data_IF_034203135964
#
_entry.id   IF_034203135964
#
_cell.length_a   1.000
_cell.length_b   1.000
_cell.length_c   1.000
_cell.angle_alpha   90.00
_cell.angle_beta   90.00
_cell.angle_gamma   90.00
#
_symmetry.space_group_name_H-M   'P 1'
#
loop_
_entity.id
_entity.type
_entity.pdbx_description
1 polymer ?
#
# COMPACT_ATOMS: atom_id res chain seq x y z
N UNK A 1 0.52 12.97 -30.46
CA UNK A 1 0.83 11.96 -29.89
C UNK A 1 -0.37 12.16 -28.88
N UNK A 2 -1.61 11.76 -28.56
CA UNK A 2 -2.16 11.89 -27.20
C UNK A 2 -1.60 10.52 -25.93
N UNK A 3 -1.30 11.13 -25.30
CA UNK A 3 -0.22 10.41 -24.00
C UNK A 3 -1.43 10.13 -23.14
N UNK A 4 -1.47 8.59 -22.63
CA UNK A 4 -2.99 8.85 -21.81
C UNK A 4 -2.82 9.40 -20.71
N UNK A 5 -4.05 10.43 -20.32
CA UNK A 5 -4.37 10.73 -19.16
C UNK A 5 -4.76 9.54 -18.49
N UNK A 6 -3.84 9.45 -17.06
CA UNK A 6 -4.26 8.50 -15.51
C UNK A 6 -5.63 9.37 -15.55
N UNK A 7 -6.80 8.56 -15.48
CA UNK A 7 -8.52 8.65 -14.98
C UNK A 7 -8.36 8.21 -13.58
N UNK A 8 -8.96 9.13 -12.94
CA UNK A 8 -8.74 8.86 -11.32
C UNK A 8 -8.41 9.81 -10.33
N UNK A 9 -8.20 9.74 -9.18
CA UNK A 9 -7.75 9.75 -7.84
C UNK A 9 -6.32 9.48 -8.35
N UNK A 10 -5.07 10.56 -7.89
CA UNK A 10 -3.59 10.52 -8.48
C UNK A 10 -3.03 9.54 -7.14
N UNK A 11 -3.50 9.31 -6.02
CA UNK A 11 -3.21 8.82 -5.34
C UNK A 11 -4.14 8.60 -4.09
N UNK A 12 -3.71 7.76 -2.88
CA UNK A 12 -4.38 8.07 -1.67
C UNK A 12 -3.47 8.36 -0.39
N UNK A 13 -4.16 9.14 0.77
CA UNK A 13 -3.94 9.37 2.12
C UNK A 13 -4.07 8.62 3.18
N UNK A 14 -3.58 8.05 3.94
CA UNK A 14 -3.63 6.80 5.14
C UNK A 14 -3.48 7.54 6.24
N UNK A 15 -4.65 7.75 6.64
CA UNK A 15 -4.39 8.45 8.56
C UNK A 15 -4.34 7.03 9.44
N UNK A 16 -2.98 6.90 10.22
CA UNK A 16 -3.21 5.42 10.81
C UNK A 16 -3.54 6.40 12.97
N UNK A 17 -4.55 6.67 12.70
CA UNK A 17 -4.87 7.25 13.88
C UNK A 17 -5.18 6.39 15.18
N UNK A 18 -5.28 4.84 15.08
CA UNK A 18 -5.23 3.94 15.69
C UNK A 18 -3.39 3.76 16.72
N UNK A 19 -2.66 4.91 16.22
CA UNK A 19 -1.24 4.58 16.83
C UNK A 19 -0.96 6.27 16.77
N UNK A 20 -0.04 6.53 17.82
CA UNK A 20 0.33 7.73 17.81
C UNK A 20 1.77 7.50 17.24
N UNK A 21 2.44 8.75 16.56
CA UNK A 21 3.62 9.06 16.40
C UNK A 21 3.76 8.74 15.16
N UNK A 22 2.71 8.02 14.49
CA UNK A 22 3.22 7.97 12.62
C UNK A 22 2.10 8.95 11.77
N UNK A 23 2.97 9.53 11.09
CA UNK A 23 2.52 10.62 10.23
C UNK A 23 1.89 9.76 9.11
N UNK A 24 0.79 10.88 8.62
CA UNK A 24 0.18 10.06 7.51
C UNK A 24 0.68 9.98 6.29
N UNK A 25 0.43 9.04 5.62
CA UNK A 25 0.99 8.22 4.40
C UNK A 25 0.78 8.79 3.56
N UNK A 26 0.92 8.54 2.44
CA UNK A 26 0.61 9.12 1.00
C UNK A 26 1.14 8.03 0.28
N UNK A 27 -0.25 7.11 -1.09
CA UNK A 27 0.76 6.17 -1.57
C UNK A 27 0.24 7.16 -3.06
N UNK A 28 1.00 6.98 -4.14
CA UNK A 28 0.31 7.55 -5.73
C UNK A 28 1.01 6.90 -6.48
N UNK A 29 0.98 7.08 -7.53
CA UNK A 29 1.50 6.62 -8.82
C UNK A 29 1.98 7.67 -9.55
N UNK A 30 2.65 8.19 -9.68
CA UNK A 30 3.93 8.72 -10.90
C UNK A 30 5.00 8.87 -11.98
N UNK A 31 3.73 9.20 -12.94
CA UNK A 31 3.82 8.70 -14.74
C UNK A 31 4.97 9.39 -14.94
N UNK A 32 5.90 9.07 -15.70
CA UNK A 32 6.64 9.98 -16.52
C UNK A 32 6.80 10.85 -17.41
N UNK A 33 5.60 11.94 -17.26
CA UNK A 33 4.96 12.50 -18.14
C UNK A 33 4.33 13.90 -17.64
N UNK A 34 4.02 14.66 -18.73
CA UNK A 34 3.56 15.99 -18.09
C UNK A 34 4.74 16.43 -17.03
N UNK A 35 4.08 17.53 -16.03
CA UNK A 35 5.36 17.88 -15.01
C UNK A 35 5.83 16.96 -14.62
N UNK A 36 5.58 15.82 -14.31
CA UNK A 36 6.87 14.53 -14.35
C UNK A 36 7.58 14.10 -15.35
N UNK A 37 7.56 14.53 -16.29
CA UNK A 37 8.53 14.03 -17.50
C UNK A 37 9.93 14.27 -17.00
N UNK A 38 10.74 15.05 -16.27
CA UNK A 38 12.07 15.10 -15.78
C UNK A 38 12.22 14.34 -14.74
N UNK A 39 11.24 13.49 -14.11
CA UNK A 39 11.32 13.11 -12.87
C UNK A 39 12.83 11.87 -12.62
N UNK A 40 13.38 11.27 -11.78
CA UNK A 40 13.91 10.91 -11.53
C UNK A 40 13.53 9.26 -12.23
N UNK A 41 14.51 8.28 -12.55
CA UNK A 41 14.42 6.70 -12.94
C UNK A 41 13.93 5.91 -11.64
N UNK A 42 14.42 6.17 -10.76
CA UNK A 42 14.12 5.19 -9.47
C UNK A 42 12.95 5.73 -9.23
N UNK A 43 12.09 6.49 -9.51
CA UNK A 43 10.50 6.76 -8.70
C UNK A 43 9.66 6.85 -9.71
N UNK A 44 10.35 7.33 -11.53
CA UNK A 44 9.06 7.04 -12.30
C UNK A 44 8.31 6.17 -12.57
N UNK A 45 7.31 5.90 -12.75
CA UNK A 45 6.70 4.58 -12.96
C UNK A 45 6.53 3.27 -11.97
N UNK A 46 6.13 4.11 -10.66
CA UNK A 46 6.17 3.26 -9.96
C UNK A 46 5.50 3.66 -8.52
N UNK A 47 4.81 2.97 -7.65
CA UNK A 47 3.93 3.38 -6.59
C UNK A 47 4.76 4.44 -5.00
N UNK A 48 4.88 5.25 -5.83
CA UNK A 48 5.66 6.45 -4.51
C UNK A 48 5.08 6.62 -3.12
N UNK A 49 5.51 6.25 -1.80
CA UNK A 49 4.65 6.10 -0.77
C UNK A 49 5.97 7.56 -0.08
N UNK A 50 5.19 8.28 0.25
CA UNK A 50 5.84 9.18 0.78
C UNK A 50 4.95 9.28 2.94
N UNK A 51 5.41 10.39 3.46
CA UNK A 51 5.12 10.53 4.66
C UNK A 51 5.19 12.03 4.92
N UNK A 52 4.33 12.82 5.60
CA UNK A 52 4.63 14.20 6.08
C UNK A 52 3.40 14.66 7.68
N UNK A 53 4.50 15.28 8.00
CA UNK A 53 4.20 15.51 9.61
C UNK A 53 2.35 16.72 9.55
N UNK A 54 1.96 16.34 9.14
CA UNK A 54 0.36 17.15 8.82
C UNK A 54 -0.40 16.77 10.18
N UNK A 55 -1.11 18.05 9.85
CA UNK A 55 -2.07 17.47 10.85
C UNK A 55 -3.27 18.13 10.63
N UNK A 56 -3.35 18.94 9.45
CA UNK A 56 -4.91 19.46 8.95
C UNK A 56 -3.70 19.20 6.80
N UNK A 57 -5.19 19.26 6.00
CA UNK A 57 -5.01 18.80 4.94
C UNK A 57 -3.97 20.01 3.72
N UNK A 58 -4.00 21.36 4.74
CA UNK A 58 -3.43 22.42 4.12
C UNK A 58 -1.88 22.56 4.78
N UNK A 59 -1.91 22.25 5.86
CA UNK A 59 -0.31 22.22 6.43
C UNK A 59 0.77 22.35 5.25
N UNK A 60 1.39 23.49 5.72
CA UNK A 60 2.82 22.84 5.18
C UNK A 60 3.57 22.23 5.48
N UNK A 61 3.73 21.04 5.29
CA UNK A 61 5.47 20.36 5.92
C UNK A 61 6.11 19.46 5.12
N UNK A 62 7.37 19.64 5.16
CA UNK A 62 8.37 19.28 4.39
C UNK A 62 7.47 17.64 4.10
N UNK A 63 7.23 16.90 2.69
CA UNK A 63 7.18 15.83 2.55
C UNK A 63 8.37 14.78 2.36
N UNK A 64 8.28 13.63 3.32
CA UNK A 64 9.50 12.75 3.20
C UNK A 64 8.98 11.52 2.50
N UNK A 65 9.62 11.24 1.07
CA UNK A 65 9.70 9.94 0.40
C UNK A 65 10.52 9.24 0.98
N UNK A 66 9.84 7.45 1.18
CA UNK A 66 9.89 6.49 1.89
C UNK A 66 10.44 5.55 1.13
N UNK A 67 9.75 5.26 -0.04
CA UNK A 67 10.03 4.00 -1.10
C UNK A 67 9.38 4.52 -2.64
N UNK A 68 9.59 3.62 -3.23
CA UNK A 68 9.15 3.18 -4.82
C UNK A 68 9.39 2.18 -5.19
N UNK A 69 7.72 1.38 -5.09
CA UNK A 69 7.48 0.19 -5.03
C UNK A 69 7.16 -0.41 -6.83
N UNK A 70 8.00 -1.15 -6.91
CA UNK A 70 8.10 -1.92 -8.41
C UNK A 70 6.80 -2.80 -7.73
N UNK A 71 6.35 -3.78 -9.63
CA UNK A 71 5.34 -4.82 -9.72
C UNK A 71 5.88 -5.40 -8.51
N UNK A 72 4.77 -6.31 -7.61
CA UNK A 72 4.64 -6.87 -6.56
C UNK A 72 5.53 -6.78 -5.16
N UNK A 73 6.43 -5.83 -5.28
CA UNK A 73 6.63 -4.98 -4.11
C UNK A 73 5.77 -4.33 -2.93
N UNK A 74 6.58 -3.95 -2.16
CA UNK A 74 5.69 -3.86 -1.12
C UNK A 74 6.58 -3.11 -0.29
N UNK A 75 5.77 -2.14 1.44
CA UNK A 75 6.25 -0.95 1.87
C UNK A 75 5.28 -1.14 3.07
N UNK A 76 6.37 -1.26 4.48
CA UNK A 76 5.74 -1.39 5.40
C UNK A 76 6.03 -0.13 6.60
N UNK A 77 5.17 0.11 6.69
CA UNK A 77 4.91 1.05 8.41
C UNK A 77 4.36 0.22 9.80
N UNK A 78 5.69 -0.61 10.09
CA UNK A 78 5.62 -0.93 11.20
C UNK A 78 4.93 -0.64 12.30
N UNK A 79 4.83 0.60 12.90
CA UNK A 79 4.83 1.36 14.10
C UNK A 79 2.79 1.17 13.63
N UNK A 80 2.85 1.46 12.79
CA UNK A 80 0.77 1.29 12.69
C UNK A 80 0.34 -0.18 12.53
N UNK A 81 1.24 -1.19 12.11
CA UNK A 81 0.84 -2.69 10.79
C UNK A 81 0.22 -2.29 9.63
N UNK A 82 0.75 -0.85 8.52
CA UNK A 82 -0.03 -0.46 7.46
C UNK A 82 1.38 -1.43 6.46
N UNK A 83 0.71 -2.14 5.96
CA UNK A 83 1.00 -2.93 4.55
C UNK A 83 0.63 -2.25 3.45
N UNK A 84 1.47 -1.35 2.76
CA UNK A 84 1.24 -1.56 1.14
C UNK A 84 2.03 -1.62 -0.26
N UNK A 85 0.89 -2.64 -0.83
CA UNK A 85 1.19 -3.39 -2.19
C UNK A 85 1.13 -2.54 -3.64
N UNK A 86 2.00 -2.91 -4.20
CA UNK A 86 1.71 -2.62 -5.92
C UNK A 86 1.55 -4.14 -6.51
N UNK A 87 -0.08 -4.34 -6.70
CA UNK A 87 -0.30 -5.76 -7.10
C UNK A 87 -0.41 -5.83 -8.60
N UNK A 88 -0.90 -4.61 -9.49
CA UNK A 88 -0.91 -4.93 -11.03
C UNK A 88 -0.65 -3.50 -11.51
N UNK A 89 -0.40 -3.25 -12.55
CA UNK A 89 -0.53 -2.00 -13.74
C UNK A 89 -0.76 -2.57 -15.19
N UNK A 90 -1.70 -1.10 -15.27
CA UNK A 90 -2.15 -0.97 -15.95
C UNK A 90 -1.91 0.16 -17.19
N UNK A 91 -2.99 0.03 -18.37
CA UNK A 91 -2.30 1.31 -19.33
C UNK A 91 -2.85 2.14 -18.63
N UNK A 92 -1.86 3.42 -18.22
CA UNK A 92 -2.70 4.90 -17.43
C UNK A 92 -2.70 4.88 -15.74
N UNK A 93 -2.45 3.47 -15.19
CA UNK A 93 -3.40 2.75 -13.77
C UNK A 93 -2.31 2.34 -13.59
N UNK A 94 -2.06 1.69 -11.70
CA UNK A 94 -1.65 1.32 -10.91
C UNK A 94 -2.67 0.80 -9.83
N UNK A 95 -3.25 -0.13 -9.46
CA UNK A 95 -3.63 -1.14 -8.41
C UNK A 95 -3.01 -1.53 -7.58
N UNK A 96 -2.75 -0.85 -5.79
CA UNK A 96 -2.57 -1.20 -5.05
C UNK A 96 -3.57 -1.65 -4.02
N UNK A 97 -2.91 -2.35 -3.07
CA UNK A 97 -3.38 -2.90 -1.75
C UNK A 97 -2.96 -1.82 -0.43
N UNK A 98 -3.70 -2.31 0.31
CA UNK A 98 -3.66 -1.84 1.84
C UNK A 98 -4.60 -2.56 2.64
N UNK A 99 -2.83 -2.95 3.13
CA UNK A 99 -3.23 -3.94 3.98
C UNK A 99 -2.94 -3.44 5.70
N UNK A 100 -3.66 -3.51 6.97
CA UNK A 100 -3.59 -3.68 8.34
C UNK A 100 -3.48 -5.20 9.05
N UNK A 101 -1.53 -5.18 9.25
CA UNK A 101 -1.15 -6.18 9.53
C UNK A 101 -2.03 -6.82 11.37
N UNK A 102 -2.01 -7.82 11.71
CA UNK A 102 -2.49 -7.74 13.07
C UNK A 102 -1.36 -7.99 13.96
N UNK A 103 -0.57 -7.70 15.23
CA UNK A 103 0.33 -7.46 16.12
C UNK A 103 1.24 -8.70 15.88
N UNK A 104 0.10 -9.72 16.08
CA UNK A 104 0.65 -11.36 16.07
C UNK A 104 1.59 -11.27 14.74
N UNK A 105 0.66 -10.62 13.34
CA UNK A 105 1.45 -11.04 11.81
C UNK A 105 0.99 -12.33 11.60
N UNK A 106 -0.07 -12.74 11.86
CA UNK A 106 -0.60 -14.60 11.80
C UNK A 106 -1.72 -14.55 11.58
N UNK A 107 -2.27 -15.64 10.86
CA UNK A 107 -3.87 -16.10 10.78
C UNK A 107 -4.06 -16.69 11.42
N UNK A 108 -5.86 -16.48 11.87
CA UNK A 108 -6.49 -17.29 12.71
C UNK A 108 -6.88 -17.90 11.92
N UNK A 109 -8.04 -19.09 12.46
CA UNK A 109 -9.43 -19.89 11.79
C UNK A 109 -10.23 -18.44 11.59
N UNK A 110 -10.63 -17.82 12.54
CA UNK A 110 -11.49 -16.45 12.07
C UNK A 110 -11.35 -15.95 11.37
N UNK A 111 -9.71 -15.17 11.05
CA UNK A 111 -9.60 -14.34 9.90
C UNK A 111 -9.27 -15.06 8.78
N UNK A 112 -9.02 -16.39 8.23
CA UNK A 112 -8.91 -17.45 7.24
C UNK A 112 -10.45 -17.68 6.50
N UNK A 113 -11.44 -17.65 7.77
CA UNK A 113 -12.93 -17.85 7.39
C UNK A 113 -13.75 -16.38 7.02
N UNK A 114 -13.34 -15.70 7.52
CA UNK A 114 -13.69 -14.62 7.05
C UNK A 114 -13.18 -13.64 5.92
N UNK A 115 -12.01 -14.24 5.09
CA UNK A 115 -11.56 -14.09 4.08
C UNK A 115 -10.55 -12.70 4.03
N UNK A 116 -10.24 -12.43 5.46
CA UNK A 116 -9.24 -11.34 5.97
C UNK A 116 -7.97 -11.96 6.03
N UNK A 117 -6.81 -11.08 5.45
CA UNK A 117 -5.12 -11.08 5.06
C UNK A 117 -5.05 -10.87 6.45
N UNK A 118 -4.59 -11.38 7.57
CA UNK A 118 -3.88 -10.96 9.04
C UNK A 118 -2.30 -10.58 8.75
N UNK A 119 -1.59 -11.48 7.71
CA UNK A 119 -0.52 -11.18 7.95
C UNK A 119 0.04 -10.65 6.49
N UNK A 120 -0.61 -10.30 6.13
CA UNK A 120 -0.61 -9.11 4.81
C UNK A 120 0.17 -9.65 3.53
N UNK A 121 0.15 -11.21 2.90
CA UNK A 121 1.08 -12.01 2.75
C UNK A 121 0.19 -11.91 0.95
N UNK A 122 -0.85 -11.38 1.01
CA UNK A 122 -2.28 -11.06 -0.23
C UNK A 122 -2.60 -11.79 -0.78
N UNK A 123 -2.66 -13.12 0.18
CA UNK A 123 -3.90 -14.52 0.26
C UNK A 123 -4.60 -14.15 1.07
N UNK A 124 -5.86 -14.72 0.85
CA UNK A 124 -6.74 -14.92 1.90
C UNK A 124 -7.51 -16.43 1.28
N UNK A 125 -7.89 -17.17 2.37
CA UNK A 125 -9.03 -18.47 2.60
C UNK A 125 -8.03 -19.36 2.47
N UNK A 126 -8.24 -20.82 0.86
CA UNK A 126 -7.76 -21.68 1.00
C UNK A 126 -6.44 -21.41 0.15
N UNK A 127 -6.57 -20.65 -0.54
CA UNK A 127 -5.41 -20.03 -1.17
C UNK A 127 -4.00 -19.56 -0.41
N UNK A 128 -4.44 -19.04 0.95
CA UNK A 128 -3.48 -18.64 1.98
C UNK A 128 -2.68 -19.60 2.40
N UNK A 129 -1.55 -20.09 2.22
CA UNK A 129 -0.95 -21.67 2.99
C UNK A 129 -0.98 -21.42 4.28
N UNK A 130 -1.03 -20.63 5.33
CA UNK A 130 -1.10 -20.16 6.39
C UNK A 130 -2.55 -20.61 7.11
N UNK A 131 -3.70 -20.10 5.92
CA UNK A 131 -5.29 -20.36 6.04
C UNK A 131 -5.61 -22.14 5.68
N UNK A 132 -4.82 -22.31 4.73
CA UNK A 132 -5.32 -23.61 4.18
C UNK A 132 -4.74 -24.21 5.28
N UNK A 133 -3.85 -24.30 6.19
CA UNK A 133 -2.74 -25.71 6.82
C UNK A 133 -4.29 -25.17 8.62
N UNK A 134 -4.63 -23.98 8.57
CA UNK A 134 -5.82 -23.91 9.76
C UNK A 134 -7.35 -24.00 9.29
N UNK A 135 -7.41 -24.45 8.26
CA UNK A 135 -8.50 -25.01 7.97
C UNK A 135 -8.58 -26.12 7.86
N UNK A 136 -7.89 -26.79 7.63
CA UNK A 136 -7.81 -28.32 7.43
C UNK A 136 -7.32 -29.03 8.56
N UNK A 137 -6.88 -28.52 9.59
CA UNK A 137 -6.92 -28.83 11.24
C UNK A 137 -8.34 -29.13 11.30
N UNK A 138 -8.71 -30.74 11.64
CA UNK A 138 -9.75 -30.60 12.17
C UNK A 138 -9.95 -30.90 13.86
N UNK A 139 -11.13 -30.07 14.40
CA UNK A 139 -10.65 -30.28 15.75
C UNK A 139 -10.70 -31.61 16.19
#
# INVERSE_FOLDING_TARGET
MNEPRLTGPRGVRIVANWTTGVDPIFAGFRARTGGDAGMDRQRSNRLNIYQAPISHTFDAQPTQWRAALSLNELWEQPAAGVVIRHKRTATGALVASVCRRTPAGRETRTSCRAGKDNDCNGLVGVADPACARLLASKR
#
